data_IF_624018983582
#
_entry.id   IF_624018983582
#
_cell.length_a   1.000
_cell.length_b   1.000
_cell.length_c   1.000
_cell.angle_alpha   90.00
_cell.angle_beta   90.00
_cell.angle_gamma   90.00
#
_symmetry.space_group_name_H-M   'P 1'
#
loop_
_entity.id
_entity.type
_entity.pdbx_description
1 polymer ?
#
# COMPACT_ATOMS: atom_id res chain seq x y z
N UNK A 1 -11.97 13.75 -12.67
CA UNK A 1 -13.10 12.67 -13.00
C UNK A 1 -13.46 13.06 -11.28
N UNK A 2 -13.09 13.29 -10.44
CA UNK A 2 -13.81 13.45 -9.07
C UNK A 2 -14.68 14.97 -9.21
N UNK A 3 -14.44 15.94 -9.51
CA UNK A 3 -15.06 17.23 -9.56
C UNK A 3 -16.33 17.13 -10.84
N UNK A 4 -16.50 16.28 -11.60
CA UNK A 4 -17.58 16.05 -12.16
C UNK A 4 -18.47 14.96 -11.81
N UNK A 5 -18.14 14.45 -10.64
CA UNK A 5 -19.63 13.06 -10.38
C UNK A 5 -18.97 12.34 -9.20
N UNK A 6 -18.67 13.57 -7.94
CA UNK A 6 -18.05 13.65 -6.71
C UNK A 6 -19.08 12.30 -6.14
N UNK A 7 -20.47 12.43 -5.90
CA UNK A 7 -21.10 11.36 -5.20
C UNK A 7 -21.44 10.12 -5.52
N UNK A 8 -21.21 10.03 -7.23
CA UNK A 8 -21.45 8.58 -8.18
C UNK A 8 -20.29 7.31 -7.59
N UNK A 9 -18.72 8.45 -8.01
CA UNK A 9 -17.22 7.81 -7.20
C UNK A 9 -17.35 7.32 -5.97
N UNK A 10 -17.60 8.17 -4.84
CA UNK A 10 -17.67 8.03 -3.49
C UNK A 10 -19.06 6.43 -3.77
N UNK A 11 -19.94 6.72 -3.78
CA UNK A 11 -21.17 5.23 -3.63
C UNK A 11 -20.55 4.46 -4.75
N UNK A 12 -19.74 4.18 -5.61
CA UNK A 12 -18.80 3.74 -6.40
C UNK A 12 -17.86 2.55 -5.58
N UNK A 13 -17.05 3.38 -4.64
CA UNK A 13 -15.90 3.07 -4.29
C UNK A 13 -16.54 2.43 -2.52
N UNK A 14 -17.63 2.87 -2.70
CA UNK A 14 -18.02 2.12 -1.35
C UNK A 14 -18.63 0.66 -1.37
N UNK A 15 -19.49 0.47 -2.90
CA UNK A 15 -19.21 -0.88 -3.47
C UNK A 15 -18.52 -2.01 -3.47
N UNK A 16 -17.51 -1.19 -4.10
CA UNK A 16 -16.23 -1.94 -4.19
C UNK A 16 -15.23 -2.15 -2.91
N UNK A 17 -15.48 -1.62 -1.98
CA UNK A 17 -15.22 -2.12 -0.87
C UNK A 17 -16.17 -2.99 0.17
N UNK A 18 -17.37 -2.54 -0.16
CA UNK A 18 -18.13 -4.12 -0.15
C UNK A 18 -17.97 -5.53 -0.81
N UNK A 19 -17.73 -5.15 -1.27
CA UNK A 19 -17.29 -6.36 -2.27
C UNK A 19 -15.74 -7.28 -2.54
N UNK A 20 -15.11 -6.03 -1.42
CA UNK A 20 -13.50 -6.83 -1.11
C UNK A 20 -13.78 -7.56 0.72
N UNK A 21 -14.54 -6.64 1.42
CA UNK A 21 -15.15 -7.03 2.72
C UNK A 21 -15.03 -8.54 2.71
N UNK A 22 -16.03 -9.27 1.66
CA UNK A 22 -16.26 -10.37 1.66
C UNK A 22 -14.87 -11.31 0.96
N UNK A 23 -14.40 -10.92 -0.06
CA UNK A 23 -12.67 -11.34 0.09
C UNK A 23 -11.94 -11.57 1.39
N UNK A 24 -12.00 -10.23 1.79
CA UNK A 24 -11.51 -9.97 3.27
C UNK A 24 -11.41 -11.37 4.21
N UNK A 25 -12.90 -11.37 4.14
CA UNK A 25 -13.13 -12.03 5.47
C UNK A 25 -12.40 -13.80 5.34
N UNK A 26 -13.01 -14.53 3.70
CA UNK A 26 -12.40 -15.54 3.48
C UNK A 26 -10.89 -15.92 3.62
N UNK A 27 -10.35 -14.57 3.28
CA UNK A 27 -8.39 -14.37 3.66
C UNK A 27 -8.36 -14.96 4.82
N UNK A 28 -9.60 -14.15 6.00
CA UNK A 28 -9.09 -14.41 7.41
C UNK A 28 -9.23 -15.94 8.19
N UNK A 29 -9.88 -16.26 7.54
CA UNK A 29 -9.89 -17.79 7.47
C UNK A 29 -9.39 -18.79 6.87
N UNK A 30 -8.20 -18.56 6.11
CA UNK A 30 -7.46 -19.35 5.25
C UNK A 30 -6.30 -19.49 6.47
N UNK A 31 -5.65 -20.61 5.67
CA UNK A 31 -4.00 -20.89 6.68
C UNK A 31 -3.01 -19.61 6.34
N UNK A 32 -3.39 -19.11 4.96
CA UNK A 32 -2.33 -17.63 5.22
C UNK A 32 -2.07 -17.00 6.31
N UNK A 33 -0.72 -16.86 6.63
CA UNK A 33 -0.07 -16.19 7.53
C UNK A 33 0.18 -14.94 7.52
N UNK A 34 0.15 -13.96 5.96
CA UNK A 34 0.68 -13.38 5.45
C UNK A 34 -1.24 -12.42 4.53
N UNK A 35 -1.52 -11.87 5.02
CA UNK A 35 -2.73 -11.27 4.04
C UNK A 35 -2.39 -9.56 3.78
N UNK A 36 -1.91 -9.81 2.14
CA UNK A 36 -1.58 -8.58 1.24
C UNK A 36 -2.84 -7.99 0.74
N UNK A 37 -2.93 -6.82 0.93
CA UNK A 37 -4.10 -5.71 0.00
C UNK A 37 -3.47 -5.37 -0.59
N UNK A 38 -4.02 -5.95 -2.44
CA UNK A 38 -3.23 -5.78 -3.36
C UNK A 38 -3.96 -3.94 -4.09
N UNK A 39 -3.11 -3.22 -3.11
CA UNK A 39 -3.13 -2.01 -3.69
C UNK A 39 -1.87 -1.24 -4.40
N UNK A 40 -2.75 -0.90 -6.07
CA UNK A 40 -1.59 -0.32 -6.83
C UNK A 40 -1.63 1.46 -6.78
N UNK A 41 -0.88 2.11 -5.80
CA UNK A 41 -1.57 3.50 -5.28
C UNK A 41 -0.03 4.20 -5.93
N UNK A 42 -0.04 5.02 -7.08
CA UNK A 42 0.27 6.21 -7.37
C UNK A 42 0.30 7.30 -6.72
N UNK A 43 1.49 8.14 -6.28
CA UNK A 43 0.83 9.44 -5.86
C UNK A 43 0.26 10.47 -6.46
N UNK A 44 0.74 10.11 -8.00
CA UNK A 44 0.41 11.08 -9.23
C UNK A 44 -0.96 10.83 -9.25
N UNK A 45 -1.53 9.67 -8.76
CA UNK A 45 -3.14 9.31 -8.71
C UNK A 45 -3.83 9.79 -7.55
N UNK A 46 -3.80 9.45 -6.77
CA UNK A 46 -3.86 9.22 -5.61
C UNK A 46 -3.77 10.73 -4.56
N UNK A 47 -2.52 10.69 -4.40
CA UNK A 47 -1.98 11.66 -3.35
C UNK A 47 -2.62 11.78 -2.18
N UNK A 48 -2.38 12.94 -1.03
CA UNK A 48 -2.74 13.14 0.42
C UNK A 48 -4.05 12.90 0.41
N UNK A 49 -4.72 13.71 -0.69
CA UNK A 49 -6.10 13.96 -0.56
C UNK A 49 -6.95 12.98 -0.83
N UNK A 50 -6.81 12.37 -1.81
CA UNK A 50 -7.65 11.06 -2.13
C UNK A 50 -7.44 9.95 -1.07
N UNK A 51 -6.19 9.64 -0.41
CA UNK A 51 -5.71 8.64 0.53
C UNK A 51 -6.70 8.89 2.01
N UNK A 52 -6.83 10.35 2.08
CA UNK A 52 -7.35 10.64 3.30
C UNK A 52 -9.10 10.43 3.22
N UNK A 53 -9.37 10.64 2.29
CA UNK A 53 -10.94 10.97 1.67
C UNK A 53 -11.36 9.51 1.35
N UNK A 54 -10.24 8.43 0.86
CA UNK A 54 -11.33 6.98 0.14
C UNK A 54 -10.27 5.74 0.45
N UNK A 55 -9.35 5.72 0.91
CA UNK A 55 -8.13 5.10 1.06
C UNK A 55 -7.64 4.76 2.68
N UNK A 56 -7.49 5.47 3.43
CA UNK A 56 -7.21 5.73 4.82
C UNK A 56 -8.02 4.72 5.52
N UNK A 57 -9.65 4.46 5.22
CA UNK A 57 -10.43 4.05 6.52
C UNK A 57 -10.51 2.67 5.90
N UNK A 58 -10.64 2.45 5.05
CA UNK A 58 -10.45 0.62 4.33
C UNK A 58 -9.46 0.60 4.91
N UNK A 59 -8.63 0.67 4.37
CA UNK A 59 -7.16 0.13 4.49
C UNK A 59 -6.61 0.30 6.20
N UNK A 60 -7.30 0.77 7.12
CA UNK A 60 -7.12 1.18 8.51
C UNK A 60 -7.56 -0.29 9.26
N UNK A 61 -9.79 -0.19 8.33
CA UNK A 61 -10.44 -1.33 8.82
C UNK A 61 -10.38 -2.36 8.14
N UNK A 62 -9.08 -3.06 7.52
CA UNK A 62 -8.86 -4.34 6.75
C UNK A 62 -7.57 -5.02 7.25
N UNK A 63 -6.75 -3.60 7.72
CA UNK A 63 -5.53 -4.40 8.98
C UNK A 63 -6.11 -4.67 10.41
N UNK A 64 -7.24 -3.86 10.62
CA UNK A 64 -7.08 -4.41 12.07
C UNK A 64 -7.72 -6.00 12.20
N UNK A 65 -8.36 -5.81 11.45
CA UNK A 65 -9.27 -7.18 11.53
C UNK A 65 -8.07 -8.67 10.58
N UNK A 66 -6.96 -8.45 10.35
CA UNK A 66 -6.35 -8.75 9.73
C UNK A 66 -4.96 -9.27 11.42
N UNK A 67 -5.04 -7.89 11.66
CA UNK A 67 -4.01 -8.20 13.35
C UNK A 67 -5.04 -8.96 14.33
N UNK A 68 -6.34 -8.59 14.33
CA UNK A 68 -7.33 -9.45 15.18
C UNK A 68 -7.09 -10.92 14.71
N UNK A 69 -7.39 -11.38 13.72
CA UNK A 69 -7.78 -12.65 13.14
C UNK A 69 -5.60 -13.39 13.37
N UNK A 70 -4.67 -12.53 14.19
CA UNK A 70 -3.51 -13.01 14.66
C UNK A 70 -2.37 -12.89 13.29
N UNK A 71 -2.75 -12.52 12.18
CA UNK A 71 -2.31 -12.53 10.98
C UNK A 71 -1.41 -11.29 10.54
N UNK A 72 -0.09 -11.16 9.91
CA UNK A 72 0.67 -10.23 8.97
C UNK A 72 0.12 -9.12 8.33
N UNK A 73 -0.30 -7.89 8.12
CA UNK A 73 -0.65 -6.92 7.01
C UNK A 73 0.25 -6.82 6.41
N UNK A 74 0.29 -6.94 4.96
CA UNK A 74 0.92 -6.42 4.08
C UNK A 74 -0.11 -5.10 2.58
N UNK A 75 0.49 -4.24 2.77
CA UNK A 75 -0.11 -3.22 1.27
C UNK A 75 1.68 -3.18 0.65
N UNK A 76 0.90 -3.72 -0.84
CA UNK A 76 1.62 -3.41 -1.93
C UNK A 76 1.31 -1.86 -2.11
N UNK A 77 3.15 -1.39 -2.53
CA UNK A 77 3.08 0.00 -2.97
C UNK A 77 4.02 0.11 -3.59
N UNK A 78 4.06 0.15 -4.89
CA UNK A 78 4.77 0.84 -5.94
C UNK A 78 4.54 1.83 -6.68
N UNK A 79 5.64 2.67 -7.60
CA UNK A 79 5.41 3.36 -8.12
C UNK A 79 6.53 4.83 -7.81
N UNK A 80 6.31 5.83 -7.36
CA UNK A 80 6.62 6.89 -6.52
C UNK A 80 6.61 6.88 -5.10
N UNK A 81 7.36 7.00 -4.40
CA UNK A 81 7.11 6.55 -2.42
C UNK A 81 7.00 8.38 -2.06
N UNK A 82 7.73 9.13 -2.98
CA UNK A 82 7.47 10.21 -1.77
C UNK A 82 6.47 11.31 -1.45
N UNK A 83 5.20 10.72 -2.40
CA UNK A 83 3.34 11.65 -2.47
C UNK A 83 2.98 10.55 -1.45
N UNK A 84 3.27 9.63 -1.09
CA UNK A 84 2.44 8.61 -0.12
C UNK A 84 2.77 7.90 0.86
N UNK A 85 4.23 7.51 0.71
CA UNK A 85 4.76 6.97 2.00
C UNK A 85 4.50 7.42 3.36
N UNK A 86 4.46 8.39 3.57
CA UNK A 86 4.10 9.13 4.90
C UNK A 86 2.52 8.88 5.44
N UNK A 87 1.35 8.48 4.50
CA UNK A 87 0.33 8.28 4.53
C UNK A 87 0.77 6.70 4.65
N UNK A 88 0.81 5.92 4.06
CA UNK A 88 0.80 4.67 4.54
C UNK A 88 1.46 4.19 5.34
N UNK A 89 2.40 4.78 5.64
CA UNK A 89 3.24 4.12 6.95
C UNK A 89 2.35 4.39 8.58
N UNK A 90 1.50 5.72 8.13
CA UNK A 90 0.19 6.28 9.06
C UNK A 90 -0.49 5.04 9.56
N UNK A 91 -0.88 3.78 8.52
CA UNK A 91 -1.89 3.01 8.86
C UNK A 91 -1.72 1.87 9.53
N UNK A 92 0.21 1.61 9.62
CA UNK A 92 0.58 0.66 10.95
C UNK A 92 0.23 -0.86 10.16
N UNK A 93 0.28 -0.85 8.89
CA UNK A 93 0.82 -2.42 8.55
C UNK A 93 1.91 -3.32 9.12
N UNK A 94 2.03 -4.43 9.07
CA UNK A 94 3.01 -5.23 9.47
C UNK A 94 4.57 -4.56 8.26
N UNK A 95 4.00 -4.80 6.92
CA UNK A 95 4.83 -4.22 6.09
C UNK A 95 4.26 -3.50 5.06
N UNK A 96 5.30 -2.76 4.32
CA UNK A 96 4.79 -2.00 3.15
C UNK A 96 5.63 -2.53 1.86
N UNK A 97 5.38 -3.31 0.77
CA UNK A 97 6.38 -3.81 -0.03
C UNK A 97 6.37 -3.24 -1.36
N UNK A 98 7.03 -3.83 -2.09
CA UNK A 98 7.43 -3.20 -3.16
C UNK A 98 8.34 -1.62 -3.49
N UNK A 99 8.96 -1.10 -2.53
CA UNK A 99 9.45 -0.03 -1.97
C UNK A 99 10.55 0.20 -2.95
N UNK A 100 10.50 0.88 -4.13
CA UNK A 100 12.21 0.76 -4.47
C UNK A 100 12.52 1.97 -4.75
N UNK A 101 13.69 2.24 -4.24
CA UNK A 101 14.14 2.94 -4.05
C UNK A 101 15.18 3.93 -5.18
N UNK A 102 15.42 5.19 -5.05
CA UNK A 102 16.21 5.93 -6.24
C UNK A 102 17.44 4.92 -6.51
N UNK A 103 18.04 5.20 -7.61
CA UNK A 103 17.75 5.73 -8.92
C UNK A 103 16.40 5.44 -9.40
N UNK A 104 15.87 3.99 -9.03
CA UNK A 104 14.65 3.52 -10.32
C UNK A 104 12.83 4.62 -9.31
N UNK A 105 12.75 4.44 -8.25
CA UNK A 105 12.32 5.31 -8.02
C UNK A 105 12.77 6.67 -7.52
N UNK A 106 11.81 7.21 -6.85
CA UNK A 106 11.79 8.93 -6.75
C UNK A 106 12.65 8.97 -5.20
N UNK A 107 12.82 8.12 -4.09
CA UNK A 107 13.42 8.49 -2.72
C UNK A 107 14.77 7.52 -2.59
N UNK A 108 15.50 8.42 -1.99
CA UNK A 108 16.46 7.15 -1.60
C UNK A 108 16.42 6.78 -0.12
N UNK A 109 17.23 5.43 -0.02
CA UNK A 109 16.91 4.37 1.36
C UNK A 109 16.82 5.42 2.78
N UNK A 110 17.98 6.26 2.52
CA UNK A 110 18.50 6.73 3.69
C UNK A 110 17.55 8.01 4.05
N UNK A 111 16.25 8.66 2.78
CA UNK A 111 14.96 9.06 3.85
C UNK A 111 14.37 9.03 4.10
N UNK A 112 13.90 7.45 3.78
CA UNK A 112 12.74 6.50 4.32
C UNK A 112 12.37 6.50 5.54
N UNK A 113 13.52 6.76 6.45
CA UNK A 113 13.35 6.45 8.22
C UNK A 113 12.46 8.37 8.84
N UNK A 114 12.48 9.25 7.78
CA UNK A 114 11.58 10.56 8.38
C UNK A 114 9.96 10.61 7.37
N UNK A 115 10.11 9.33 6.96
CA UNK A 115 8.36 9.34 6.23
C UNK A 115 7.76 8.43 6.95
N UNK A 116 8.99 7.47 7.99
CA UNK A 116 7.94 6.18 8.45
C UNK A 116 7.67 6.85 9.77
N UNK A 117 8.38 8.11 10.37
CA UNK A 117 8.62 8.25 11.59
C UNK A 117 8.37 7.35 12.77
N UNK A 118 7.23 7.70 13.18
CA UNK A 118 7.53 6.80 14.67
C UNK A 118 6.70 5.11 14.25
N UNK A 119 6.21 4.87 12.73
CA UNK A 119 5.92 3.49 12.51
C UNK A 119 6.53 2.44 12.90
N UNK A 120 6.03 1.69 13.60
CA UNK A 120 7.16 0.45 13.50
C UNK A 120 6.94 -0.88 11.76
N UNK A 121 6.39 -0.09 11.13
CA UNK A 121 6.04 -1.01 9.68
C UNK A 121 7.27 -1.47 9.21
N UNK A 122 7.47 -2.57 8.77
CA UNK A 122 8.64 -2.79 7.75
C UNK A 122 8.82 -2.48 6.20
N UNK A 123 9.93 -1.80 5.80
CA UNK A 123 9.70 -1.57 5.11
C UNK A 123 10.37 -2.80 3.67
N UNK A 124 9.79 -3.50 2.70
CA UNK A 124 9.97 -4.09 2.49
C UNK A 124 10.48 -4.57 0.62
N UNK A 125 11.43 -4.69 0.09
CA UNK A 125 12.02 -4.90 -1.30
C UNK A 125 11.78 -3.94 -2.19
N UNK A 126 11.67 -3.87 -3.46
CA UNK A 126 11.40 -2.91 -4.30
C UNK A 126 12.83 -3.22 -5.12
N UNK A 127 13.60 -4.59 -5.47
CA UNK A 127 14.72 -4.22 -6.46
C UNK A 127 14.38 -4.64 -7.88
N UNK A 128 14.66 -3.22 -8.96
CA UNK A 128 13.78 -3.76 -9.97
C UNK A 128 14.20 -4.75 -10.62
N UNK A 129 13.34 -5.62 -11.42
CA UNK A 129 13.63 -7.06 -12.05
C UNK A 129 14.45 -6.80 -13.42
N UNK A 130 15.06 -5.98 -13.55
CA UNK A 130 15.58 -5.55 -15.01
C UNK A 130 16.93 -5.73 -14.65
N UNK A 131 17.51 -5.08 -13.06
CA UNK A 131 19.09 -5.20 -12.58
C UNK A 131 19.52 -7.35 -12.36
N UNK A 132 18.33 -8.31 -12.83
CA UNK A 132 18.68 -9.74 -12.85
C UNK A 132 18.76 -9.87 -14.48
N UNK A 133 19.24 -9.22 -15.13
CA UNK A 133 19.36 -9.01 -16.43
C UNK A 133 20.88 -9.24 -16.95
N UNK A 134 21.46 -10.17 -18.11
CA UNK A 134 22.70 -9.79 -18.36
C UNK A 134 22.94 -8.45 -19.30
N UNK A 135 22.13 -7.65 -19.17
CA UNK A 135 22.55 -6.24 -19.71
C UNK A 135 22.45 -5.41 -18.45
N UNK A 136 22.48 -5.71 -17.34
CA UNK A 136 22.55 -4.28 -16.06
C UNK A 136 23.34 -5.09 -15.02
N UNK A 137 23.49 -6.58 -15.24
CA UNK A 137 24.19 -7.62 -14.15
C UNK A 137 25.38 -8.41 -14.94
N UNK A 138 26.70 -8.81 -14.62
CA UNK A 138 27.14 -9.62 -14.92
C UNK A 138 27.18 -11.31 -13.85
N UNK A 139 26.26 -11.03 -13.01
CA UNK A 139 25.85 -12.55 -12.16
C UNK A 139 25.82 -13.47 -12.91
#
# INVERSE_FOLDING_TARGET
>A
MYMSAPEELTETLKIVKKSMDRAVHLVLESPAEIVMIPENLSAEVVGPTFFEMFMKEYQTDWKDKIHEAGKFSCIHMDGTLKGLLRQEASVGFTFIEALTPAPTGDLPIEEWESYFGDSKTIAWGGIPGAYFTAHTSNA
#
